data_IF_444582574210
#
_entry.id   IF_444582574210
#
_cell.length_a   1.000
_cell.length_b   1.000
_cell.length_c   1.000
_cell.angle_alpha   90.00
_cell.angle_beta   90.00
_cell.angle_gamma   90.00
#
_symmetry.space_group_name_H-M   'P 1'
#
loop_
_entity.id
_entity.type
_entity.pdbx_description
1 polymer ?
#
# COMPACT_ATOMS: atom_id res chain seq x y z
N UNK A 1 14.17 -37.04 9.29
CA UNK A 1 13.92 -37.65 8.27
C UNK A 1 12.62 -38.19 9.05
N UNK A 2 11.13 -37.16 8.95
CA UNK A 2 10.06 -37.56 9.41
C UNK A 2 9.01 -36.43 8.99
N UNK A 3 8.25 -36.47 7.70
CA UNK A 3 7.26 -36.23 7.61
C UNK A 3 6.75 -36.97 8.62
N UNK A 4 5.24 -36.53 9.17
CA UNK A 4 3.87 -35.19 8.44
C UNK A 4 3.37 -34.32 9.76
N UNK A 5 2.58 -33.43 9.21
CA UNK A 5 1.89 -33.20 10.51
C UNK A 5 1.52 -31.65 11.00
N UNK A 6 1.27 -30.96 10.02
CA UNK A 6 0.72 -29.58 10.22
C UNK A 6 0.74 -28.27 9.06
N UNK A 7 0.13 -28.94 8.07
CA UNK A 7 -0.65 -28.25 7.32
C UNK A 7 -1.42 -27.23 8.01
N UNK A 8 -1.83 -26.60 8.99
CA UNK A 8 -2.49 -26.04 10.04
C UNK A 8 -2.12 -24.39 9.18
N UNK A 9 -3.27 -23.74 8.84
CA UNK A 9 -3.97 -23.02 9.37
C UNK A 9 -3.59 -22.04 10.24
N UNK A 10 -2.52 -22.24 10.97
CA UNK A 10 -1.48 -21.32 11.78
C UNK A 10 -1.20 -19.85 11.10
N UNK A 11 -2.31 -19.21 10.60
CA UNK A 11 -1.77 -17.92 10.01
C UNK A 11 -3.38 -17.44 9.69
N UNK A 12 -4.25 -17.81 10.08
CA UNK A 12 -5.45 -17.77 9.17
C UNK A 12 -6.07 -16.98 10.70
N UNK A 13 -5.63 -15.88 11.53
CA UNK A 13 -5.76 -14.09 11.79
C UNK A 13 -5.99 -13.58 11.03
N UNK A 14 -6.62 -12.09 11.03
CA UNK A 14 -6.03 -11.25 9.73
C UNK A 14 -4.71 -10.84 10.31
N UNK A 15 -4.25 -11.34 9.74
CA UNK A 15 -2.64 -10.39 8.94
C UNK A 15 -3.14 -9.36 8.51
N UNK A 16 -2.52 -8.11 9.27
CA UNK A 16 -2.56 -7.03 8.64
C UNK A 16 -1.59 -7.01 7.41
N UNK A 17 -1.82 -6.56 6.29
CA UNK A 17 -0.96 -6.79 5.04
C UNK A 17 -0.87 -5.09 4.90
N UNK A 18 0.74 -5.13 4.54
CA UNK A 18 1.61 -4.34 4.40
C UNK A 18 1.60 -3.56 2.85
N UNK A 19 0.72 -2.93 2.62
CA UNK A 19 0.67 -2.73 0.85
C UNK A 19 1.16 -1.13 0.58
N UNK A 20 1.36 -1.18 -0.71
CA UNK A 20 1.87 -0.25 -1.29
C UNK A 20 0.73 0.39 -2.29
N UNK A 21 0.76 1.80 -2.52
CA UNK A 21 -0.49 1.59 -3.40
C UNK A 21 0.54 2.50 -4.73
N UNK A 22 0.51 1.91 -5.74
CA UNK A 22 0.66 2.78 -6.88
C UNK A 22 0.41 3.27 -8.14
N UNK A 23 0.43 4.44 -7.75
CA UNK A 23 0.02 5.60 -8.70
C UNK A 23 -1.23 5.98 -7.89
N UNK A 24 -1.29 7.66 -7.83
CA UNK A 24 -2.88 8.30 -6.75
C UNK A 24 -3.36 8.76 -7.97
N UNK A 25 -3.94 8.05 -8.84
CA UNK A 25 -5.13 8.56 -9.67
C UNK A 25 -6.66 8.15 -9.54
N UNK A 26 -7.25 8.58 -10.57
CA UNK A 26 -8.65 8.52 -9.66
C UNK A 26 -8.75 6.82 -8.93
N UNK A 27 -8.60 5.84 -9.84
CA UNK A 27 -8.57 4.41 -9.23
C UNK A 27 -7.52 4.47 -7.77
N UNK A 28 -6.27 4.89 -8.04
CA UNK A 28 -5.36 4.93 -7.03
C UNK A 28 -6.12 5.56 -5.58
N UNK A 29 -6.64 6.73 -5.49
CA UNK A 29 -7.42 7.91 -4.62
C UNK A 29 -8.37 6.81 -4.18
N UNK A 30 -9.31 6.64 -5.00
CA UNK A 30 -10.67 5.73 -4.26
C UNK A 30 -10.23 4.57 -3.70
N UNK A 31 -8.67 3.49 -4.42
CA UNK A 31 -8.42 2.45 -3.38
C UNK A 31 -7.45 2.89 -1.89
N UNK A 32 -6.73 4.04 -1.85
CA UNK A 32 -6.60 4.86 -0.75
C UNK A 32 -7.37 4.56 0.18
N UNK A 33 -8.82 5.28 -0.04
CA UNK A 33 -9.78 6.08 0.39
C UNK A 33 -10.49 4.27 1.01
N UNK A 34 -10.34 3.72 -0.01
CA UNK A 34 -11.25 2.55 0.74
C UNK A 34 -10.60 1.66 1.75
N UNK A 35 -9.14 1.38 1.49
CA UNK A 35 -8.62 0.76 2.56
C UNK A 35 -8.60 1.67 4.04
N UNK A 36 -8.63 3.17 4.12
CA UNK A 36 -8.65 3.86 5.24
C UNK A 36 -9.94 3.72 5.84
N UNK A 37 -10.77 3.82 4.71
CA UNK A 37 -12.37 3.65 5.67
C UNK A 37 -12.96 2.12 6.19
N UNK A 38 -12.52 1.20 4.97
CA UNK A 38 -13.33 -0.38 5.55
C UNK A 38 -12.50 -1.26 5.70
N UNK A 39 -11.27 -1.39 5.76
CA UNK A 39 -9.90 -2.15 5.64
C UNK A 39 -9.18 -2.28 7.06
N UNK A 40 -9.59 -3.20 7.93
CA UNK A 40 -8.88 -3.30 8.94
C UNK A 40 -7.58 -4.54 9.08
N UNK A 41 -7.98 -4.95 7.73
CA UNK A 41 -6.57 -6.06 7.28
C UNK A 41 -5.53 -5.00 6.28
N UNK A 42 -5.83 -4.36 6.27
CA UNK A 42 -4.73 -4.03 5.14
C UNK A 42 -3.97 -1.95 5.87
N UNK A 43 -2.66 -2.21 6.08
CA UNK A 43 -2.28 -1.29 6.74
C UNK A 43 -1.13 -0.84 4.96
N UNK A 44 -1.52 0.63 4.77
CA UNK A 44 -0.84 1.46 3.81
C UNK A 44 0.32 1.75 4.07
N UNK A 45 1.39 1.48 3.77
CA UNK A 45 2.88 1.73 4.57
C UNK A 45 3.84 3.15 3.15
N UNK A 46 3.43 3.04 1.92
CA UNK A 46 3.48 4.24 0.96
C UNK A 46 2.56 4.08 -0.68
N UNK A 47 3.18 5.32 -1.05
CA UNK A 47 2.56 5.27 -2.56
C UNK A 47 3.17 5.60 -3.74
N UNK A 48 3.66 4.92 -4.20
CA UNK A 48 4.46 5.42 -5.97
C UNK A 48 3.38 6.23 -6.43
N UNK A 49 4.17 7.72 -6.80
CA UNK A 49 3.33 8.81 -7.81
C UNK A 49 4.74 9.00 -8.74
N UNK A 50 4.29 9.67 -9.99
CA UNK A 50 5.13 9.84 -11.13
C UNK A 50 5.29 11.50 -10.59
N UNK A 51 4.78 12.59 -10.23
CA UNK A 51 5.03 13.72 -10.63
C UNK A 51 5.76 14.00 -9.33
N UNK A 52 6.77 14.62 -9.48
CA UNK A 52 7.80 15.39 -8.56
C UNK A 52 7.38 16.49 -7.95
N UNK A 53 6.24 16.81 -8.11
CA UNK A 53 5.26 17.79 -6.72
C UNK A 53 4.66 17.08 -5.76
N UNK A 54 4.49 15.64 -5.98
CA UNK A 54 4.25 14.82 -5.27
C UNK A 54 5.32 14.02 -4.13
N UNK A 55 6.17 14.26 -5.00
CA UNK A 55 7.27 13.66 -3.89
C UNK A 55 7.41 14.05 -2.91
N UNK A 56 7.52 13.06 -1.30
CA UNK A 56 7.60 13.31 -0.09
C UNK A 56 6.11 13.73 0.99
N UNK A 57 5.18 13.98 -0.36
CA UNK A 57 3.92 14.31 -0.30
C UNK A 57 3.27 13.21 0.72
N UNK A 58 2.29 13.50 1.90
CA UNK A 58 1.83 12.55 2.32
C UNK A 58 0.32 12.30 1.84
N UNK A 59 0.51 11.03 1.90
CA UNK A 59 -0.56 10.04 0.78
C UNK A 59 -1.92 10.80 1.52
N UNK A 60 -2.53 11.08 2.47
CA UNK A 60 -3.89 11.69 3.22
C UNK A 60 -3.57 12.64 2.27
N UNK A 61 -3.29 13.79 2.31
CA UNK A 61 -3.02 15.28 1.63
C UNK A 61 -3.37 14.93 0.67
N UNK A 62 -2.62 13.76 -0.42
CA UNK A 62 -2.78 13.67 -1.88
C UNK A 62 -3.91 13.19 -2.09
N UNK A 63 -5.10 12.66 -1.48
CA UNK A 63 -6.32 12.38 -1.53
C UNK A 63 -7.60 13.16 -0.85
N UNK A 64 -7.20 14.55 -0.49
CA UNK A 64 -7.47 15.15 0.15
C UNK A 64 -8.36 14.84 1.33
N UNK A 65 -7.41 14.80 2.25
CA UNK A 65 -7.44 14.15 3.79
C UNK A 65 -6.67 14.65 4.47
N UNK A 66 -7.10 14.65 6.10
CA UNK A 66 -5.55 14.83 6.82
C UNK A 66 -4.40 14.00 6.60
N UNK A 67 -3.32 14.80 6.94
CA UNK A 67 -2.28 13.76 6.77
C UNK A 67 -2.14 12.56 7.52
N UNK A 68 -1.65 11.41 7.45
CA UNK A 68 -1.37 10.23 7.71
C UNK A 68 -0.32 9.55 8.07
N UNK A 69 0.40 10.32 8.20
CA UNK A 69 2.22 10.18 8.27
C UNK A 69 2.19 8.97 7.07
N UNK A 70 1.99 8.77 6.07
CA UNK A 70 2.82 7.75 4.73
C UNK A 70 3.04 8.82 3.66
N UNK A 71 4.16 8.50 3.53
CA UNK A 71 4.86 9.54 2.21
C UNK A 71 4.36 8.71 0.96
N UNK A 72 4.67 9.61 0.05
CA UNK A 72 4.30 9.33 -1.60
C UNK A 72 6.05 9.09 -1.68
N UNK A 73 6.43 8.75 -2.68
CA UNK A 73 7.99 9.02 -3.51
C UNK A 73 7.52 8.20 -4.92
N UNK A 74 8.67 9.15 -5.93
CA UNK A 74 8.63 8.85 -7.56
C UNK A 74 10.03 8.07 -7.51
N UNK A 75 11.00 7.54 -6.32
CA UNK A 75 11.79 6.65 -6.41
C UNK A 75 11.46 4.96 -6.23
N UNK A 76 11.47 4.26 -7.18
CA UNK A 76 10.80 2.97 -7.61
C UNK A 76 11.62 2.07 -6.53
N UNK A 77 13.06 2.30 -6.49
CA UNK A 77 13.99 1.16 -5.76
C UNK A 77 13.46 1.51 -3.95
N UNK A 78 13.43 3.04 -3.57
CA UNK A 78 13.01 3.25 -2.38
C UNK A 78 11.20 2.93 -2.05
N UNK A 79 10.33 2.78 -2.67
CA UNK A 79 9.34 2.12 -2.72
C UNK A 79 9.09 0.89 -2.44
N UNK A 80 10.07 0.34 -3.59
CA UNK A 80 9.81 -1.68 -3.03
C UNK A 80 10.98 -2.19 -1.63
N UNK A 81 11.77 -1.14 -1.86
CA UNK A 81 12.24 -1.11 -0.64
C UNK A 81 11.92 -1.79 1.10
N UNK A 82 10.64 -0.61 1.04
CA UNK A 82 9.76 -0.88 1.50
C UNK A 82 9.29 -2.23 2.67
N UNK A 83 8.87 -3.10 3.66
CA UNK A 83 8.48 -3.74 4.08
C UNK A 83 7.21 -3.59 3.68
N UNK A 84 6.71 -4.12 2.89
CA UNK A 84 5.51 -4.73 2.05
C UNK A 84 5.28 -5.87 1.77
N UNK A 85 4.10 -6.19 1.77
CA UNK A 85 3.33 -7.45 1.45
C UNK A 85 3.30 -7.91 0.19
N UNK A 86 2.49 -6.79 -0.69
CA UNK A 86 2.25 -6.38 -1.63
C UNK A 86 2.53 -5.07 -2.21
N UNK A 87 1.68 -4.85 -3.83
CA UNK A 87 1.56 -3.72 -4.45
C UNK A 87 0.22 -3.98 -5.51
N UNK A 88 -0.41 -2.60 -4.67
CA UNK A 88 -1.78 -2.60 -5.69
C UNK A 88 -1.51 -1.39 -6.70
N UNK A 89 -1.50 -2.31 -7.78
CA UNK A 89 -1.11 -1.27 -8.94
C UNK A 89 -2.24 -1.08 -10.11
N UNK A 90 -2.26 0.43 -9.90
CA UNK A 90 -3.38 0.97 -10.49
C UNK A 90 -2.63 2.08 -11.73
N UNK A 91 -1.62 2.01 -11.93
CA UNK A 91 -1.01 2.96 -13.32
C UNK A 91 -2.06 3.09 -14.25
N UNK A 92 -2.20 3.71 -14.76
CA UNK A 92 -2.55 3.31 -16.34
C UNK A 92 -1.82 3.67 -17.12
N UNK A 93 -1.63 2.03 -18.08
CA UNK A 93 -0.86 2.48 -19.52
C UNK A 93 -1.42 2.61 -20.46
N UNK A 94 -1.33 3.84 -20.41
CA UNK A 94 -2.04 4.65 -21.66
C UNK A 94 -1.21 5.60 -22.56
#
# INVERSE_FOLDING_TARGET
MRLVTAVTICCYGPAVYRVIQWGTGAVGSEMIAAILDHRDDLELVGARVYSDDKHGADVGALVGRDPIGVAATTDVDAILALDADCVLYTPRTA
#
